data_IF_576590020923
#
_entry.id   IF_576590020923
#
_cell.length_a   1.000
_cell.length_b   1.000
_cell.length_c   1.000
_cell.angle_alpha   90.00
_cell.angle_beta   90.00
_cell.angle_gamma   90.00
#
_symmetry.space_group_name_H-M   'P 1'
#
loop_
_entity.id
_entity.type
_entity.pdbx_description
1 polymer ?
#
# COMPACT_ATOMS: atom_id res chain seq x y z
N UNK A 1 9.17 66.54 -67.11
CA UNK A 1 8.29 66.34 -65.66
C UNK A 1 9.62 65.53 -64.98
N UNK A 2 9.95 65.60 -64.25
CA UNK A 2 10.88 65.46 -63.25
C UNK A 2 10.14 63.96 -62.76
N UNK A 3 11.22 62.64 -62.42
CA UNK A 3 11.36 61.56 -61.93
C UNK A 3 12.45 61.53 -61.34
N UNK A 4 13.49 62.38 -59.94
CA UNK A 4 14.21 62.48 -58.95
C UNK A 4 14.01 60.97 -58.47
N UNK A 5 14.43 60.04 -59.52
CA UNK A 5 14.97 58.39 -58.04
C UNK A 5 15.85 58.88 -57.18
N UNK A 6 15.43 59.20 -56.25
CA UNK A 6 16.69 59.52 -54.94
C UNK A 6 17.10 58.12 -54.51
N UNK A 7 17.77 57.16 -55.30
CA UNK A 7 18.70 56.08 -55.20
C UNK A 7 19.46 55.72 -53.80
N UNK A 8 18.92 55.86 -52.61
CA UNK A 8 19.79 55.65 -51.51
C UNK A 8 20.99 54.54 -51.83
N UNK A 9 22.02 55.68 -51.06
CA UNK A 9 23.80 54.68 -51.70
C UNK A 9 23.80 53.90 -50.66
N UNK A 10 23.90 52.64 -50.31
CA UNK A 10 23.84 51.48 -49.92
C UNK A 10 25.69 51.50 -49.54
N UNK A 11 25.86 51.86 -48.19
CA UNK A 11 26.93 52.09 -47.51
C UNK A 11 27.17 50.53 -47.03
N UNK A 12 28.22 50.27 -48.07
CA UNK A 12 29.20 48.64 -47.90
C UNK A 12 29.33 48.26 -46.06
N UNK A 13 29.30 47.23 -46.21
CA UNK A 13 29.59 46.52 -44.41
C UNK A 13 31.22 46.10 -44.58
N UNK A 14 31.44 46.39 -43.46
CA UNK A 14 32.90 46.56 -43.26
C UNK A 14 33.63 45.19 -43.00
N UNK A 15 34.42 43.90 -43.76
CA UNK A 15 35.15 42.70 -42.98
C UNK A 15 34.93 42.82 -41.22
N UNK A 16 35.15 44.12 -40.41
CA UNK A 16 34.97 43.90 -39.00
C UNK A 16 33.52 43.97 -38.42
N UNK A 17 32.94 44.24 -39.47
CA UNK A 17 31.48 44.47 -38.84
C UNK A 17 30.96 43.41 -39.16
N UNK A 18 30.82 42.46 -40.26
CA UNK A 18 30.74 40.71 -40.26
C UNK A 18 31.34 40.08 -39.49
N UNK A 19 32.75 40.22 -38.93
CA UNK A 19 33.03 39.06 -37.97
C UNK A 19 32.57 40.13 -36.39
N UNK A 20 32.29 40.51 -35.95
CA UNK A 20 31.43 40.97 -34.82
C UNK A 20 30.44 40.41 -35.00
N UNK A 21 29.61 40.88 -35.94
CA UNK A 21 27.84 40.13 -36.33
C UNK A 21 27.62 38.91 -36.01
N UNK A 22 29.15 38.03 -36.90
CA UNK A 22 29.24 36.38 -36.59
C UNK A 22 29.37 35.76 -35.31
N UNK A 23 30.51 36.55 -34.54
CA UNK A 23 30.79 36.19 -33.08
C UNK A 23 29.50 36.43 -31.65
N UNK A 24 28.71 37.63 -31.71
CA UNK A 24 27.66 37.85 -31.57
C UNK A 24 26.50 37.03 -31.60
N UNK A 25 26.72 36.73 -32.96
CA UNK A 25 25.54 35.57 -33.38
C UNK A 25 25.24 33.95 -32.62
N UNK A 26 26.93 33.73 -32.77
CA UNK A 26 27.26 31.87 -32.45
C UNK A 26 27.35 32.50 -30.46
N UNK A 27 27.96 33.71 -29.83
CA UNK A 27 27.17 33.83 -28.15
C UNK A 27 26.05 33.62 -28.21
N UNK A 28 24.89 34.28 -28.53
CA UNK A 28 23.67 34.67 -28.57
C UNK A 28 22.93 33.01 -28.72
N UNK A 29 23.56 32.53 -29.91
CA UNK A 29 22.97 31.15 -29.86
C UNK A 29 23.28 29.69 -28.88
N UNK A 30 24.32 29.83 -28.64
CA UNK A 30 25.07 29.16 -27.89
C UNK A 30 24.23 29.54 -26.12
N UNK A 31 24.10 30.57 -25.23
CA UNK A 31 23.20 30.56 -24.66
C UNK A 31 21.63 30.18 -24.33
N UNK A 32 21.46 30.69 -25.62
CA UNK A 32 19.77 30.19 -25.61
C UNK A 32 20.00 28.44 -25.77
N UNK A 33 20.69 27.54 -26.57
CA UNK A 33 20.88 26.72 -26.38
C UNK A 33 21.19 25.99 -24.64
N UNK A 34 22.11 26.71 -24.38
CA UNK A 34 22.18 26.17 -23.03
C UNK A 34 21.23 26.55 -22.08
N UNK A 35 19.99 27.63 -22.06
CA UNK A 35 19.00 27.97 -21.46
C UNK A 35 17.95 26.45 -21.50
N UNK A 36 17.63 26.64 -22.74
CA UNK A 36 16.50 25.58 -23.60
C UNK A 36 17.19 24.29 -23.01
N UNK A 37 18.34 23.71 -22.84
CA UNK A 37 18.51 22.42 -22.18
C UNK A 37 18.44 22.30 -20.46
N UNK A 38 19.24 23.76 -19.70
CA UNK A 38 18.81 23.46 -18.32
C UNK A 38 17.17 23.38 -18.90
N UNK A 39 16.47 24.25 -19.02
CA UNK A 39 14.78 23.84 -19.11
C UNK A 39 14.11 22.74 -18.98
N UNK A 40 14.48 21.92 -19.75
CA UNK A 40 14.30 20.60 -20.21
C UNK A 40 15.09 19.29 -19.10
N UNK A 41 16.10 19.66 -18.86
CA UNK A 41 16.75 18.82 -17.93
C UNK A 41 15.71 19.00 -16.48
N UNK A 42 15.52 20.49 -16.36
CA UNK A 42 14.25 20.76 -15.21
C UNK A 42 13.34 20.36 -15.36
N UNK A 43 12.62 20.55 -16.05
CA UNK A 43 10.74 20.15 -16.49
C UNK A 43 10.80 18.54 -16.03
N UNK A 44 11.67 17.24 -16.75
CA UNK A 44 12.24 16.26 -16.39
C UNK A 44 12.22 15.92 -15.18
N UNK A 45 12.49 16.76 -14.33
CA UNK A 45 13.16 16.11 -13.04
C UNK A 45 11.65 16.60 -12.04
N UNK A 46 11.48 17.63 -12.33
CA UNK A 46 10.10 18.37 -11.77
C UNK A 46 8.99 16.95 -12.35
N UNK A 47 8.69 16.66 -13.41
CA UNK A 47 7.48 15.68 -13.82
C UNK A 47 7.78 14.21 -12.92
N UNK A 48 9.15 13.79 -12.89
CA UNK A 48 9.50 12.51 -12.47
C UNK A 48 9.37 12.36 -10.64
N UNK A 49 9.42 14.04 -10.30
CA UNK A 49 8.87 14.28 -9.12
C UNK A 49 7.58 14.62 -8.45
N UNK A 50 6.70 15.17 -10.01
CA UNK A 50 5.24 14.84 -9.51
C UNK A 50 4.68 13.58 -9.71
N UNK A 51 5.24 13.11 -10.60
CA UNK A 51 4.88 11.09 -10.56
C UNK A 51 5.43 10.66 -9.07
N UNK A 52 6.25 11.01 -8.40
CA UNK A 52 6.84 10.26 -7.13
C UNK A 52 5.66 10.78 -6.36
N UNK A 53 5.42 12.12 -6.31
CA UNK A 53 4.29 12.49 -5.22
C UNK A 53 2.64 12.43 -5.22
N UNK A 54 2.49 11.89 -6.40
CA UNK A 54 1.58 11.60 -6.99
C UNK A 54 1.31 9.67 -6.56
N UNK A 55 2.37 9.18 -6.65
CA UNK A 55 2.33 7.87 -6.46
C UNK A 55 1.67 7.52 -5.11
N UNK A 56 2.81 8.55 -4.13
CA UNK A 56 3.20 8.52 -2.65
C UNK A 56 1.58 9.11 -1.94
N UNK A 57 1.07 9.82 -2.73
CA UNK A 57 -0.40 10.32 -2.41
C UNK A 57 -1.22 8.85 -2.07
N UNK A 58 -1.15 8.24 -3.40
CA UNK A 58 -1.94 6.83 -3.78
C UNK A 58 -1.46 6.10 -2.82
N UNK A 59 -0.80 5.32 -2.85
CA UNK A 59 -0.04 4.66 -1.85
C UNK A 59 -0.56 5.12 -0.34
N UNK A 60 -0.18 5.71 0.22
CA UNK A 60 -0.55 6.15 1.60
C UNK A 60 -2.29 6.16 1.83
N UNK A 61 -3.16 6.72 0.42
CA UNK A 61 -4.30 6.56 0.47
C UNK A 61 -4.55 5.35 0.69
N UNK A 62 -4.46 4.12 0.16
CA UNK A 62 -4.59 3.20 -0.13
C UNK A 62 -4.21 2.49 0.79
N UNK A 63 -3.11 2.74 1.54
CA UNK A 63 -2.24 2.23 2.78
C UNK A 63 -3.38 2.17 4.03
N UNK A 64 -3.99 3.80 4.22
CA UNK A 64 -4.53 4.36 4.88
C UNK A 64 -6.09 3.63 5.13
N UNK A 65 -6.34 3.37 4.06
CA UNK A 65 -8.18 2.45 3.71
C UNK A 65 -7.75 1.20 4.69
N UNK A 66 -6.96 0.70 4.11
CA UNK A 66 -6.22 -1.07 4.54
C UNK A 66 -6.62 -0.70 5.95
N UNK A 67 -5.29 0.26 6.65
CA UNK A 67 -5.32 0.15 7.67
C UNK A 67 -6.13 0.65 8.63
N UNK A 68 -7.31 1.33 8.27
CA UNK A 68 -8.50 2.01 9.33
C UNK A 68 -9.25 0.64 9.87
N UNK A 69 -9.39 -0.48 9.68
CA UNK A 69 -9.96 -1.66 10.28
C UNK A 69 -9.37 -2.65 10.25
N UNK A 70 -7.86 -2.37 10.98
CA UNK A 70 -7.05 -2.87 11.51
C UNK A 70 -7.08 -3.16 12.41
N UNK A 71 -7.27 -3.96 13.17
CA UNK A 71 -7.52 -5.06 14.51
C UNK A 71 -9.10 -5.02 14.56
N UNK A 72 -10.22 -4.66 14.15
CA UNK A 72 -11.28 -4.95 13.76
C UNK A 72 -11.62 -6.02 14.25
N UNK A 73 -12.24 -6.35 15.59
CA UNK A 73 -13.02 -7.57 15.70
C UNK A 73 -14.40 -7.82 16.27
N UNK A 74 -14.97 -6.54 15.84
CA UNK A 74 -16.57 -6.75 16.16
C UNK A 74 -16.39 -5.48 17.17
N UNK A 75 -16.82 -5.53 18.29
CA UNK A 75 -17.37 -4.23 19.28
C UNK A 75 -16.03 -4.41 19.87
N UNK A 76 -14.93 -5.48 20.07
CA UNK A 76 -13.40 -5.16 20.21
C UNK A 76 -13.00 -4.39 18.95
N UNK A 77 -12.23 -3.68 19.27
CA UNK A 77 -11.69 -2.58 18.27
C UNK A 77 -9.93 -2.80 18.50
N UNK A 78 -8.77 -3.30 18.77
CA UNK A 78 -7.63 -2.82 19.05
C UNK A 78 -6.25 -3.52 18.44
N UNK A 79 -5.73 -2.48 17.84
CA UNK A 79 -4.18 -3.19 17.78
C UNK A 79 -3.77 -4.01 18.16
N UNK A 80 -3.98 -4.30 19.44
CA UNK A 80 -3.25 -5.57 20.14
C UNK A 80 -4.32 -5.70 21.23
N UNK A 81 -5.01 -6.82 21.48
CA UNK A 81 -6.31 -7.29 22.33
C UNK A 81 -5.60 -8.43 22.96
N UNK A 82 -5.43 -8.62 24.14
CA UNK A 82 -5.01 -9.51 25.41
C UNK A 82 -6.04 -10.25 25.26
N UNK A 83 -7.35 -10.31 25.31
CA UNK A 83 -8.33 -10.65 25.09
C UNK A 83 -9.37 -11.48 23.90
N UNK A 84 -8.27 -11.91 23.22
CA UNK A 84 -8.60 -12.61 22.01
C UNK A 84 -8.38 -14.44 22.28
N UNK A 85 -9.58 -15.17 21.97
CA UNK A 85 -9.42 -16.45 22.08
C UNK A 85 -9.72 -17.06 20.90
N UNK A 86 -9.28 -18.13 20.57
CA UNK A 86 -9.00 -19.18 19.64
C UNK A 86 -9.25 -20.23 19.64
N UNK A 87 -10.48 -20.97 19.21
CA UNK A 87 -11.05 -21.97 19.58
C UNK A 87 -11.22 -22.65 18.88
N UNK A 88 -10.50 -22.73 17.00
CA UNK A 88 -10.67 -23.57 15.88
C UNK A 88 -9.65 -24.57 15.97
N UNK A 89 -10.06 -25.68 15.54
CA UNK A 89 -9.56 -27.30 15.31
C UNK A 89 -8.67 -26.99 14.28
N UNK A 90 -7.21 -26.94 15.32
CA UNK A 90 -5.89 -26.81 14.45
C UNK A 90 -5.61 -25.93 13.23
N UNK A 91 -5.62 -24.37 13.86
CA UNK A 91 -5.44 -23.32 13.26
C UNK A 91 -3.61 -23.10 13.33
N UNK A 92 -3.20 -22.69 12.08
CA UNK A 92 -1.88 -22.45 11.69
C UNK A 92 -1.24 -21.33 12.87
N UNK A 93 -0.37 -21.46 13.21
CA UNK A 93 1.05 -20.87 13.74
C UNK A 93 0.81 -19.18 13.70
N UNK A 94 0.41 -19.05 12.37
CA UNK A 94 0.23 -17.54 11.52
C UNK A 94 -1.10 -17.33 11.59
N UNK A 95 -1.30 -17.78 12.60
CA UNK A 95 -2.99 -17.40 12.31
C UNK A 95 -3.04 -16.54 13.60
N UNK A 96 -2.90 -15.32 13.69
CA UNK A 96 -2.36 -14.20 14.92
C UNK A 96 -3.60 -13.23 15.10
N UNK A 97 -4.72 -12.86 14.54
CA UNK A 97 -5.34 -11.97 14.64
C UNK A 97 -5.95 -11.46 15.70
N UNK A 98 -5.23 -11.53 17.43
CA UNK A 98 -4.80 -10.46 18.32
C UNK A 98 -3.87 -9.38 17.81
N UNK A 99 -2.83 -9.18 16.51
CA UNK A 99 -2.41 -8.34 15.83
C UNK A 99 -3.33 -7.74 14.97
N UNK A 100 -3.70 -7.05 15.31
CA UNK A 100 -4.10 -5.91 14.12
C UNK A 100 -3.45 -5.38 13.01
N UNK A 101 -2.38 -5.46 13.39
CA UNK A 101 -0.97 -4.87 12.27
C UNK A 101 0.02 -5.42 12.89
N UNK A 102 0.79 -6.27 11.93
CA UNK A 102 2.18 -6.60 11.60
C UNK A 102 3.11 -6.79 10.51
N UNK A 103 4.34 -6.94 11.08
CA UNK A 103 5.34 -6.46 9.70
C UNK A 103 6.94 -7.47 10.04
N UNK A 104 6.82 -7.46 8.97
CA UNK A 104 8.53 -8.34 8.54
C UNK A 104 9.60 -7.23 7.86
N UNK A 105 10.74 -6.90 8.21
CA UNK A 105 11.44 -6.69 7.17
C UNK A 105 12.69 -7.65 6.90
N UNK A 106 12.75 -7.13 5.48
CA UNK A 106 13.48 -7.86 4.46
C UNK A 106 15.32 -7.97 5.28
N UNK A 107 16.22 -8.40 4.92
CA UNK A 107 17.38 -8.19 5.21
C UNK A 107 17.93 -7.22 4.19
N UNK A 108 18.72 -6.31 4.63
CA UNK A 108 19.55 -5.17 4.13
C UNK A 108 18.68 -4.33 3.37
N UNK A 109 17.27 -4.62 3.73
CA UNK A 109 16.09 -2.81 3.32
C UNK A 109 16.34 -2.02 3.89
N UNK A 110 17.46 -1.34 4.56
CA UNK A 110 17.49 0.06 5.98
C UNK A 110 17.33 1.09 4.39
N UNK A 111 17.42 1.94 5.70
CA UNK A 111 16.18 3.63 5.13
C UNK A 111 17.74 4.07 3.81
N UNK A 112 17.63 4.27 2.79
CA UNK A 112 18.43 4.83 2.19
C UNK A 112 19.14 3.62 0.90
N UNK A 113 18.34 2.57 1.38
CA UNK A 113 19.17 1.37 0.26
C UNK A 113 17.75 1.12 -0.86
N UNK A 114 18.25 1.32 -2.07
CA UNK A 114 17.22 0.95 -2.96
C UNK A 114 17.55 -0.31 -3.61
N UNK A 115 16.39 -1.06 -3.31
CA UNK A 115 16.31 -2.53 -3.64
C UNK A 115 14.98 -2.27 -4.73
N UNK A 116 15.20 -3.37 -5.36
CA UNK A 116 13.79 -3.87 -6.40
C UNK A 116 14.03 -2.37 -7.71
N UNK A 117 14.92 -2.21 -8.28
CA UNK A 117 14.30 -0.73 -9.01
C UNK A 117 14.24 -1.33 -10.84
N UNK A 118 14.09 -2.78 -10.75
CA UNK A 118 14.03 -2.99 -12.26
C UNK A 118 12.10 -3.74 -11.98
N UNK A 119 11.13 -3.65 -13.06
CA UNK A 119 10.04 -4.11 -13.06
C UNK A 119 10.03 -5.58 -13.44
N UNK A 120 8.72 -5.82 -12.85
CA UNK A 120 8.59 -7.15 -12.78
C UNK A 120 9.16 -8.12 -12.10
N UNK A 121 9.97 -8.01 -10.96
CA UNK A 121 10.92 -8.75 -10.50
C UNK A 121 10.38 -10.14 -10.03
N UNK A 122 10.79 -11.15 -10.02
CA UNK A 122 10.25 -12.64 -9.34
C UNK A 122 9.56 -12.37 -8.22
N UNK A 123 8.95 -12.97 -7.64
CA UNK A 123 8.55 -12.97 -6.32
C UNK A 123 9.10 -14.44 -5.32
N UNK A 124 9.43 -14.51 -4.39
CA UNK A 124 9.56 -15.55 -3.74
C UNK A 124 9.19 -15.78 -2.16
N UNK A 125 9.29 -17.12 -1.83
CA UNK A 125 8.33 -17.69 -0.78
C UNK A 125 9.19 -17.11 0.34
N UNK A 126 7.97 -16.52 1.38
CA UNK A 126 8.56 -16.04 2.75
C UNK A 126 9.03 -17.51 3.72
N UNK A 127 9.87 -18.17 3.02
CA UNK A 127 10.31 -18.88 4.31
C UNK A 127 11.68 -19.61 3.89
N UNK A 128 12.48 -18.53 3.28
CA UNK A 128 13.47 -18.19 3.51
C UNK A 128 13.88 -17.39 4.18
N UNK A 129 15.50 -17.23 4.50
CA UNK A 129 16.41 -16.47 5.65
C UNK A 129 15.95 -14.84 5.28
N UNK A 130 14.91 -14.62 4.57
CA UNK A 130 14.84 -13.02 3.85
C UNK A 130 14.72 -12.43 5.27
N UNK A 131 13.01 -12.87 5.01
CA UNK A 131 12.24 -12.44 6.40
C UNK A 131 12.06 -13.18 7.62
N UNK A 132 12.22 -12.95 9.28
CA UNK A 132 12.40 -13.81 10.27
C UNK A 132 11.62 -14.25 10.86
N UNK A 133 10.46 -15.05 11.46
CA UNK A 133 9.93 -15.31 12.28
C UNK A 133 10.67 -15.01 13.44
N UNK A 134 9.35 -14.45 14.40
CA UNK A 134 9.82 -14.27 16.07
C UNK A 134 9.30 -15.93 16.52
N UNK A 135 10.57 -16.21 17.32
CA UNK A 135 11.32 -17.32 17.55
C UNK A 135 9.36 -17.37 18.89
N UNK A 136 9.43 -16.28 19.87
CA UNK A 136 8.23 -16.66 21.02
C UNK A 136 7.31 -16.91 20.45
N UNK A 137 6.57 -17.10 19.00
CA UNK A 137 5.80 -17.68 18.33
C UNK A 137 4.17 -16.16 18.34
N UNK A 138 4.99 -14.77 18.47
CA UNK A 138 4.35 -13.59 18.43
C UNK A 138 4.10 -13.30 17.32
N UNK A 139 4.57 -13.28 16.32
CA UNK A 139 4.70 -12.83 14.81
C UNK A 139 5.60 -13.95 13.92
N UNK A 140 4.13 -14.63 13.52
CA UNK A 140 5.02 -15.32 12.71
C UNK A 140 4.53 -15.32 11.51
N UNK A 141 5.53 -15.49 10.54
CA UNK A 141 4.89 -15.14 9.03
C UNK A 141 4.89 -16.51 8.81
N UNK A 142 3.12 -16.10 7.64
CA UNK A 142 2.91 -17.46 7.03
C UNK A 142 3.79 -17.13 5.67
N UNK A 143 3.72 -18.74 5.15
CA UNK A 143 4.38 -19.07 3.80
C UNK A 143 3.52 -18.27 2.52
N UNK A 144 3.50 -17.40 2.13
CA UNK A 144 3.20 -16.54 0.93
C UNK A 144 4.50 -15.99 0.02
N UNK A 145 4.37 -15.66 -1.40
CA UNK A 145 5.01 -15.18 -2.64
C UNK A 145 5.38 -13.82 -2.06
N UNK A 146 5.86 -13.19 -1.33
CA UNK A 146 7.05 -11.66 -1.75
C UNK A 146 7.74 -11.42 -2.21
N UNK A 147 7.95 -9.90 -3.02
CA UNK A 147 8.60 -9.67 -3.52
C UNK A 147 10.05 -9.57 -2.97
N UNK A 148 11.30 -10.17 -2.89
CA UNK A 148 12.58 -10.26 -2.44
C UNK A 148 13.02 -8.66 -2.55
N UNK A 149 13.81 -8.51 -1.41
CA UNK A 149 14.37 -7.38 -0.55
C UNK A 149 12.84 -6.21 -0.27
N UNK A 150 12.28 -6.48 0.03
CA UNK A 150 10.84 -5.94 0.49
C UNK A 150 10.52 -6.32 1.71
N UNK A 151 9.80 -5.25 2.48
CA UNK A 151 9.22 -5.39 3.90
C UNK A 151 8.25 -5.62 3.75
N UNK A 152 7.56 -6.45 4.64
CA UNK A 152 6.09 -7.00 4.78
C UNK A 152 5.08 -6.25 5.64
N UNK A 153 4.20 -5.75 4.99
CA UNK A 153 3.25 -5.62 6.48
C UNK A 153 2.20 -6.28 6.13
N UNK A 154 1.09 -6.38 7.36
CA UNK A 154 -0.49 -7.72 7.32
C UNK A 154 -0.81 -6.88 8.07
N UNK A 155 -2.41 -7.10 7.76
CA UNK A 155 -3.05 -6.05 8.85
C UNK A 155 -4.57 -6.98 8.76
N UNK A 156 -4.95 -7.04 10.16
CA UNK A 156 -6.20 -7.95 10.11
C UNK A 156 -7.26 -7.52 10.77
N UNK A 157 -7.99 -7.57 10.04
CA UNK A 157 -9.54 -7.20 9.91
C UNK A 157 -10.66 -7.94 9.86
N UNK A 158 -11.73 -8.09 10.53
CA UNK A 158 -12.58 -8.93 10.78
C UNK A 158 -13.74 -8.09 9.32
N UNK A 159 -14.38 -8.83 8.40
CA UNK A 159 -15.19 -8.26 7.79
C UNK A 159 -16.59 -9.70 7.36
N UNK A 160 -17.84 -9.43 7.25
CA UNK A 160 -18.70 -10.45 6.91
C UNK A 160 -20.13 -9.83 7.75
N UNK A 161 -21.45 -10.56 7.39
CA UNK A 161 -22.10 -10.17 7.92
C UNK A 161 -22.58 -10.29 9.74
N UNK A 162 -22.93 -8.97 10.16
CA UNK A 162 -22.72 -8.98 11.84
C UNK A 162 -24.90 -9.55 11.49
N UNK A 163 -24.47 -10.36 13.73
CA UNK A 163 -25.72 -10.58 13.61
C UNK A 163 -25.42 -10.39 15.24
N UNK A 164 -26.45 -10.24 16.45
CA UNK A 164 -26.77 -10.60 17.39
C UNK A 164 -26.44 -11.62 18.18
N UNK A 165 -25.91 -12.10 19.07
CA UNK A 165 -25.24 -12.94 19.66
C UNK A 165 -26.72 -12.92 21.17
N UNK A 166 -28.33 -14.14 20.92
CA UNK A 166 -29.19 -13.69 22.03
C UNK A 166 -28.98 -14.50 23.49
N UNK A 167 -28.49 -15.77 23.09
CA UNK A 167 -27.93 -16.84 24.26
C UNK A 167 -26.87 -17.74 23.89
N UNK A 168 -25.72 -18.01 24.54
CA UNK A 168 -24.57 -18.61 24.53
C UNK A 168 -25.15 -19.82 26.09
N UNK A 169 -25.14 -20.70 25.22
CA UNK A 169 -25.64 -22.36 26.19
C UNK A 169 -23.74 -23.07 26.41
N UNK A 170 -23.11 -22.91 27.99
CA UNK A 170 -21.89 -23.65 27.57
C UNK A 170 -22.12 -25.13 27.35
N UNK A 171 -20.90 -25.74 26.94
CA UNK A 171 -21.25 -27.10 26.69
C UNK A 171 -20.04 -27.36 26.14
N UNK A 172 -20.03 -28.70 25.64
CA UNK A 172 -18.70 -29.42 24.91
C UNK A 172 -18.89 -29.99 23.95
N UNK A 173 -19.57 -29.62 22.76
CA UNK A 173 -19.26 -28.13 22.24
C UNK A 173 -20.07 -27.21 22.88
N UNK A 174 -19.95 -25.84 22.78
CA UNK A 174 -21.08 -24.68 23.17
C UNK A 174 -21.58 -24.67 22.31
N UNK A 175 -23.10 -23.65 22.59
CA UNK A 175 -24.35 -23.55 21.69
C UNK A 175 -24.36 -22.27 21.54
N UNK A 176 -24.05 -21.33 20.80
CA UNK A 176 -24.63 -20.28 20.19
C UNK A 176 -26.00 -20.09 19.48
N UNK A 177 -27.12 -19.57 20.14
CA UNK A 177 -27.84 -19.24 19.25
C UNK A 177 -27.88 -17.30 19.06
N UNK A 178 -28.70 -17.42 17.45
CA UNK A 178 -28.48 -15.79 16.58
C UNK A 178 -29.53 -15.36 16.98
N UNK A 179 -29.74 -14.23 17.50
CA UNK A 179 -30.97 -13.15 17.28
C UNK A 179 -32.36 -13.83 15.73
N UNK A 180 -31.19 -13.65 15.02
CA UNK A 180 -31.77 -13.72 13.54
C UNK A 180 -31.24 -14.58 12.67
N UNK A 181 -31.29 -14.78 11.55
CA UNK A 181 -30.81 -15.84 10.60
C UNK A 181 -29.87 -14.88 9.67
N UNK A 182 -28.52 -14.88 9.95
CA UNK A 182 -27.12 -14.55 9.57
C UNK A 182 -26.63 -14.68 8.50
N UNK A 183 -27.32 -15.78 7.89
CA UNK A 183 -26.86 -17.00 6.57
C UNK A 183 -25.80 -17.84 7.10
N UNK A 184 -25.49 -17.95 8.31
CA UNK A 184 -24.45 -18.96 8.88
C UNK A 184 -24.73 -20.68 8.36
N UNK A 185 -23.26 -21.14 7.66
CA UNK A 185 -23.46 -22.56 7.19
C UNK A 185 -22.76 -22.99 8.13
N UNK A 186 -22.74 -24.35 7.96
CA UNK A 186 -21.62 -25.57 8.41
C UNK A 186 -20.63 -25.30 8.33
N UNK A 187 -18.92 -24.96 8.93
CA UNK A 187 -17.83 -25.01 8.53
C UNK A 187 -17.10 -23.09 8.34
N UNK A 188 -18.21 -22.24 8.50
CA UNK A 188 -18.24 -21.02 8.66
C UNK A 188 -17.42 -20.53 10.01
N UNK A 189 -16.19 -19.70 9.67
CA UNK A 189 -15.94 -18.98 10.47
C UNK A 189 -16.70 -17.84 11.11
N UNK A 190 -16.54 -17.57 12.62
CA UNK A 190 -17.31 -16.66 13.02
C UNK A 190 -16.49 -16.06 14.37
N UNK A 191 -16.86 -14.39 14.36
CA UNK A 191 -15.96 -13.91 15.40
C UNK A 191 -17.39 -13.59 16.11
N UNK A 192 -17.20 -14.18 17.73
CA UNK A 192 -18.27 -13.70 18.51
C UNK A 192 -17.46 -12.50 19.55
N UNK A 193 -18.32 -11.50 19.98
CA UNK A 193 -17.44 -10.30 20.99
C UNK A 193 -18.50 -9.35 21.68
N UNK A 194 -17.87 -9.30 22.50
CA UNK A 194 -18.42 -8.47 23.59
C UNK A 194 -17.81 -7.41 24.09
N UNK A 195 -17.10 -6.67 23.29
CA UNK A 195 -16.60 -5.11 23.51
C UNK A 195 -15.37 -4.96 24.28
N UNK A 196 -15.40 -6.35 25.35
CA UNK A 196 -14.61 -6.56 25.75
C UNK A 196 -13.42 -8.01 25.36
N UNK A 197 -13.95 -9.07 24.90
CA UNK A 197 -13.43 -9.90 24.54
C UNK A 197 -13.71 -9.96 23.11
N UNK A 198 -13.26 -11.17 22.17
CA UNK A 198 -13.05 -11.64 20.91
C UNK A 198 -12.68 -13.22 20.83
N UNK A 199 -13.82 -13.85 20.54
CA UNK A 199 -13.67 -15.55 20.36
C UNK A 199 -14.28 -15.74 19.10
N UNK A 200 -12.16 -16.32 18.21
CA UNK A 200 -13.01 -17.39 16.92
C UNK A 200 -13.36 -18.60 17.41
N UNK A 201 -14.61 -18.80 16.02
CA UNK A 201 -15.35 -20.06 16.76
C UNK A 201 -15.49 -20.59 15.41
N UNK A 202 -15.63 -22.02 15.10
CA UNK A 202 -16.17 -22.60 13.90
C UNK A 202 -17.58 -23.34 13.90
N UNK A 203 -18.60 -22.77 13.13
CA UNK A 203 -19.58 -23.05 13.19
C UNK A 203 -19.91 -25.08 12.71
N UNK A 204 -20.00 -25.86 13.69
CA UNK A 204 -19.81 -27.16 13.54
C UNK A 204 -20.80 -27.92 12.97
N UNK A 205 -22.00 -26.72 13.24
CA UNK A 205 -23.54 -27.76 13.40
C UNK A 205 -24.07 -26.09 13.05
N UNK A 206 -25.09 -26.02 12.44
CA UNK A 206 -26.22 -25.24 12.49
C UNK A 206 -27.48 -25.55 12.06
N UNK A 207 -28.60 -24.98 13.74
CA UNK A 207 -29.92 -25.66 13.30
C UNK A 207 -31.20 -24.63 13.38
N UNK A 208 -31.71 -24.37 12.32
CA UNK A 208 -32.66 -23.14 12.21
C UNK A 208 -33.54 -23.25 13.60
N UNK A 209 -33.73 -22.60 14.07
CA UNK A 209 -34.86 -22.59 15.26
C UNK A 209 -36.27 -22.45 14.43
N UNK A 210 -37.18 -23.04 14.95
CA UNK A 210 -38.90 -23.40 14.16
C UNK A 210 -39.33 -22.08 14.62
N UNK A 211 -40.16 -21.38 13.63
CA UNK A 211 -40.90 -19.80 14.13
C UNK A 211 -41.22 -19.66 15.50
N UNK A 212 -41.94 -19.09 15.76
CA UNK A 212 -42.10 -18.45 17.33
C UNK A 212 -43.67 -18.91 16.63
N UNK A 213 -44.24 -20.18 17.73
CA UNK A 213 -45.75 -20.30 17.90
C UNK A 213 -46.74 -19.20 17.55
#
# INVERSE_FOLDING_TARGET
>A
MELNLNLTRNWGLSLIELLIAMALGLTLSAVVVQVYVSATVTERSQDARLRLQENGRFALNFLSQEIRMGGYLGCLGALRGPNVNNTLNAPPNSFQPQFGVQGWEAGGTNPGTVNNSVNDVAVVATNTAEWTSDPGGVNIIPVVNAVPNSDIIRIWSATGSAGGVAAITQGTPPTITAESAVGIQVNDFLIISDCQQADFVQACAVVANPPPA
#
